data_IF_420552738156
#
_entry.id   IF_420552738156
#
_cell.length_a   1.000
_cell.length_b   1.000
_cell.length_c   1.000
_cell.angle_alpha   90.00
_cell.angle_beta   90.00
_cell.angle_gamma   90.00
#
_symmetry.space_group_name_H-M   'P 1'
#
loop_
_entity.id
_entity.type
_entity.pdbx_description
1 polymer ?
#
# COMPACT_ATOMS: atom_id res chain seq x y z
N UNK A 1 11.69 9.69 -26.34
CA UNK A 1 12.92 8.79 -25.89
C UNK A 1 12.43 7.46 -25.06
N UNK A 2 12.90 6.85 -24.99
CA UNK A 2 12.85 5.66 -24.06
C UNK A 2 13.68 5.96 -23.06
N UNK A 3 12.76 5.57 -21.72
CA UNK A 3 13.27 5.21 -20.69
C UNK A 3 14.00 4.31 -19.94
N UNK A 4 15.47 3.87 -19.82
CA UNK A 4 15.48 2.67 -19.03
C UNK A 4 15.58 2.68 -17.05
N UNK A 5 14.74 1.75 -16.63
CA UNK A 5 14.60 1.79 -15.25
C UNK A 5 16.30 1.15 -14.62
N UNK A 6 16.34 1.38 -13.31
CA UNK A 6 17.65 0.75 -13.43
C UNK A 6 17.06 -0.18 -12.13
N UNK A 7 16.21 -0.54 -11.72
CA UNK A 7 15.02 -1.22 -11.24
C UNK A 7 14.12 -1.05 -11.11
N UNK A 8 13.00 -2.35 -11.15
CA UNK A 8 11.66 -2.29 -11.24
C UNK A 8 11.10 -1.67 -10.15
N UNK A 9 11.23 -1.16 -8.80
CA UNK A 9 10.95 -0.31 -7.75
C UNK A 9 10.72 1.05 -8.31
N UNK A 10 11.51 1.47 -9.80
CA UNK A 10 11.47 2.63 -10.44
C UNK A 10 10.15 2.98 -10.69
N UNK A 11 9.64 1.93 -11.31
CA UNK A 11 8.18 1.48 -11.99
C UNK A 11 7.13 1.82 -11.06
N UNK A 12 7.41 1.98 -10.03
CA UNK A 12 6.24 1.97 -8.90
C UNK A 12 5.54 3.53 -9.26
N UNK A 13 4.25 3.48 -9.26
CA UNK A 13 3.86 4.95 -9.63
C UNK A 13 3.28 5.15 -11.51
N UNK A 14 3.14 6.81 -11.36
CA UNK A 14 2.76 7.12 -12.65
C UNK A 14 1.23 6.31 -13.25
N UNK A 15 0.27 5.47 -12.72
CA UNK A 15 -0.24 4.92 -13.05
C UNK A 15 -1.47 5.72 -14.24
N UNK A 16 -1.83 5.11 -15.03
CA UNK A 16 -2.92 5.63 -15.91
C UNK A 16 -3.82 6.07 -15.14
N UNK A 17 -4.98 6.74 -15.82
CA UNK A 17 -6.33 7.44 -15.24
C UNK A 17 -6.86 7.33 -16.49
N UNK A 18 -8.12 6.65 -16.40
CA UNK A 18 -8.45 6.19 -17.90
C UNK A 18 -10.00 6.53 -17.34
N UNK A 19 -10.57 7.20 -18.51
CA UNK A 19 -12.34 7.53 -18.23
C UNK A 19 -12.78 6.54 -18.55
N UNK A 20 -13.79 6.26 -18.16
CA UNK A 20 -15.34 5.21 -18.22
C UNK A 20 -16.05 5.81 -19.41
N UNK A 21 -16.73 5.01 -20.32
CA UNK A 21 -17.03 5.19 -21.68
C UNK A 21 -18.90 4.35 -21.64
N UNK A 22 -18.78 3.36 -20.58
CA UNK A 22 -20.31 2.69 -20.81
C UNK A 22 -21.07 2.95 -19.61
N UNK A 23 -20.18 2.81 -18.47
CA UNK A 23 -20.71 3.16 -17.28
C UNK A 23 -21.22 4.33 -16.68
N UNK A 24 -20.92 5.14 -17.13
CA UNK A 24 -21.33 6.64 -16.32
C UNK A 24 -21.58 7.32 -18.08
N UNK A 25 -22.21 6.95 -18.90
CA UNK A 25 -23.06 7.34 -20.05
C UNK A 25 -23.83 8.39 -19.68
N UNK A 26 -24.97 8.08 -18.53
CA UNK A 26 -26.03 9.04 -18.04
C UNK A 26 -25.67 9.71 -17.19
N UNK A 27 -24.35 9.80 -17.03
CA UNK A 27 -24.35 10.63 -15.44
C UNK A 27 -23.77 11.93 -16.07
N UNK A 28 -23.81 13.28 -15.92
CA UNK A 28 -23.61 14.29 -15.96
C UNK A 28 -22.06 14.92 -16.10
N UNK A 29 -21.08 14.10 -15.67
CA UNK A 29 -19.92 14.34 -15.26
C UNK A 29 -19.00 13.19 -16.17
N UNK A 30 -17.63 13.34 -16.04
CA UNK A 30 -16.64 12.29 -16.63
C UNK A 30 -16.20 11.58 -15.12
N UNK A 31 -16.27 10.64 -15.45
CA UNK A 31 -15.86 9.39 -14.41
C UNK A 31 -14.50 9.08 -15.13
N UNK A 32 -13.45 9.15 -13.74
CA UNK A 32 -11.78 8.37 -14.55
C UNK A 32 -11.58 7.69 -13.71
N UNK A 33 -10.71 6.52 -13.48
CA UNK A 33 -10.15 5.64 -12.82
C UNK A 33 -8.91 5.55 -12.74
N UNK A 34 -8.61 5.70 -11.95
CA UNK A 34 -6.80 5.81 -11.60
C UNK A 34 -6.44 3.65 -11.49
N UNK A 35 -5.43 3.28 -12.20
CA UNK A 35 -5.18 1.69 -12.44
C UNK A 35 -4.24 1.37 -11.31
N UNK A 36 -4.56 1.30 -10.33
CA UNK A 36 -3.89 1.11 -9.68
C UNK A 36 -2.89 -0.61 -9.54
N UNK A 37 -3.39 -1.02 -10.33
CA UNK A 37 -3.27 -2.40 -10.66
C UNK A 37 -1.88 -2.81 -12.03
N UNK A 38 -1.39 -1.38 -12.21
CA UNK A 38 -0.22 -1.02 -13.14
C UNK A 38 0.97 -0.86 -12.15
N UNK A 39 1.05 -1.11 -11.33
CA UNK A 39 1.73 -1.27 -10.50
C UNK A 39 3.05 -2.34 -10.38
N UNK A 40 3.54 -2.94 -10.69
CA UNK A 40 4.60 -3.92 -10.99
C UNK A 40 4.42 -5.17 -9.90
N UNK A 41 3.90 -4.47 -8.67
CA UNK A 41 3.16 -5.85 -8.10
C UNK A 41 1.54 -6.26 -7.87
N UNK A 42 1.33 -5.46 -9.14
CA UNK A 42 0.10 -5.38 -9.28
C UNK A 42 -1.23 -4.43 -8.29
N UNK A 43 -0.70 -3.77 -7.47
CA UNK A 43 -1.34 -2.82 -6.75
C UNK A 43 -1.15 -1.60 -5.76
N UNK A 44 -2.05 -0.84 -5.66
CA UNK A 44 -1.58 0.40 -4.99
C UNK A 44 -0.41 -0.19 -3.62
N UNK A 45 -0.20 -0.96 -3.05
CA UNK A 45 -0.02 -1.14 -1.84
C UNK A 45 2.11 -1.48 -2.06
N UNK A 46 2.26 -1.02 -3.90
CA UNK A 46 3.52 -1.42 -4.05
C UNK A 46 4.18 0.15 -3.77
N UNK A 47 2.91 0.93 -3.81
CA UNK A 47 3.71 2.62 -3.47
C UNK A 47 4.09 2.62 -1.66
N UNK A 48 3.29 2.04 -1.25
CA UNK A 48 3.00 2.13 0.45
C UNK A 48 4.81 1.10 0.92
N UNK A 49 4.85 -0.07 0.21
CA UNK A 49 5.89 -1.00 0.78
C UNK A 49 7.31 -0.32 0.08
N UNK A 50 7.44 0.20 -0.69
CA UNK A 50 8.30 1.26 -1.24
C UNK A 50 8.36 2.37 0.10
N UNK A 51 7.70 2.76 -0.30
CA UNK A 51 7.73 4.22 0.99
C UNK A 51 8.10 4.26 2.66
N UNK A 52 7.34 2.92 3.09
CA UNK A 52 7.91 2.41 4.40
C UNK A 52 9.30 2.16 4.49
N UNK A 53 9.91 1.09 3.61
CA UNK A 53 11.25 0.33 3.05
C UNK A 53 12.27 2.23 3.52
N UNK A 54 11.97 3.01 2.49
CA UNK A 54 12.38 4.36 2.00
C UNK A 54 12.51 4.97 2.96
N UNK A 55 10.95 5.28 4.17
CA UNK A 55 11.86 5.85 5.57
C UNK A 55 12.56 4.93 6.27
N UNK A 56 12.31 3.77 6.69
CA UNK A 56 13.26 3.51 7.75
C UNK A 56 14.49 2.99 7.54
N UNK A 57 14.85 3.08 6.12
CA UNK A 57 16.30 3.55 5.50
C UNK A 57 17.02 4.67 5.79
N UNK A 58 16.08 5.83 5.30
CA UNK A 58 16.03 7.24 5.61
C UNK A 58 16.52 7.30 7.31
N UNK A 59 15.60 7.32 8.54
CA UNK A 59 15.85 7.20 9.54
C UNK A 59 16.74 6.34 10.57
N UNK A 60 17.39 4.84 9.61
CA UNK A 60 18.34 4.23 10.17
C UNK A 60 17.95 2.97 10.84
N UNK A 61 16.74 2.83 11.06
CA UNK A 61 16.32 1.88 11.70
C UNK A 61 16.19 0.62 10.83
N UNK A 62 16.51 0.59 9.46
CA UNK A 62 16.64 -0.40 9.01
C UNK A 62 17.24 -0.59 8.03
N UNK A 63 18.69 -1.13 8.42
CA UNK A 63 20.21 -1.63 8.25
C UNK A 63 20.28 -2.12 6.45
N UNK A 64 21.49 -2.23 6.07
CA UNK A 64 21.48 -3.44 4.90
C UNK A 64 21.49 -4.47 5.58
N UNK A 65 20.55 -5.87 4.69
CA UNK A 65 20.60 -7.31 5.07
C UNK A 65 19.70 -7.21 6.12
N UNK A 66 19.23 -5.86 6.57
CA UNK A 66 18.17 -5.96 7.62
C UNK A 66 16.81 -7.22 7.60
N UNK A 67 15.54 -6.99 9.03
CA UNK A 67 14.30 -8.00 8.04
C UNK A 67 13.31 -6.96 8.05
N UNK A 68 12.50 -6.55 7.35
CA UNK A 68 10.71 -6.23 7.15
C UNK A 68 10.17 -7.19 7.87
N UNK A 69 9.36 -7.32 9.29
CA UNK A 69 8.47 -7.68 9.22
C UNK A 69 7.12 -6.86 9.37
N UNK A 70 6.10 -7.89 8.80
CA UNK A 70 4.61 -7.39 8.27
C UNK A 70 3.51 -8.63 9.10
N UNK A 71 2.43 -8.30 9.47
CA UNK A 71 1.28 -8.82 10.11
C UNK A 71 0.58 -9.04 8.48
N UNK A 72 0.64 -9.60 7.67
CA UNK A 72 -0.53 -9.71 6.54
C UNK A 72 -0.35 -10.93 5.48
N UNK A 73 -1.91 -11.30 5.22
CA UNK A 73 -1.66 -12.09 4.12
C UNK A 73 -2.04 -11.58 2.44
N UNK A 74 -2.25 -10.25 2.61
CA UNK A 74 -2.45 -9.23 1.60
C UNK A 74 -1.59 -8.26 0.55
N UNK A 75 -2.17 -7.43 -0.05
CA UNK A 75 -0.99 -7.04 -1.01
C UNK A 75 0.35 -6.40 -0.28
N UNK A 76 0.12 -5.92 0.71
CA UNK A 76 1.13 -5.18 1.75
C UNK A 76 2.08 -6.50 1.52
N UNK A 77 1.87 -7.48 1.84
CA UNK A 77 2.78 -8.64 1.82
C UNK A 77 3.67 -8.79 0.67
N UNK A 78 2.96 -8.56 -0.20
CA UNK A 78 3.43 -8.77 -1.99
C UNK A 78 4.88 -7.62 -1.81
N UNK A 79 4.06 -6.71 -1.78
CA UNK A 79 4.62 -4.97 -2.33
C UNK A 79 5.56 -5.21 -0.99
N UNK A 80 5.97 -5.39 -0.17
CA UNK A 80 7.01 -5.50 0.65
C UNK A 80 8.12 -6.89 0.54
N UNK A 81 7.81 -7.64 -0.33
CA UNK A 81 8.47 -8.78 -0.64
C UNK A 81 9.40 -8.26 -2.12
N UNK A 82 8.42 -8.02 -2.69
CA UNK A 82 9.02 -7.25 -4.13
C UNK A 82 9.95 -6.44 -3.41
N UNK A 83 9.91 -5.80 -2.78
CA UNK A 83 11.15 -4.71 -2.23
C UNK A 83 11.79 -5.02 -1.98
N UNK A 84 12.03 -5.74 -0.62
CA UNK A 84 13.06 -6.86 -0.36
C UNK A 84 14.01 -7.68 -1.25
N UNK A 85 13.03 -8.43 -1.87
CA UNK A 85 13.75 -9.14 -3.25
C UNK A 85 14.78 -7.86 -3.55
N UNK A 86 14.42 -6.65 -4.43
CA UNK A 86 14.89 -5.73 -5.26
C UNK A 86 16.68 -5.21 -4.68
N UNK A 87 16.12 -5.32 -3.45
CA UNK A 87 17.16 -4.55 -2.17
C UNK A 87 18.35 -5.42 -1.40
N UNK A 88 18.20 -7.02 -1.74
CA UNK A 88 18.51 -7.65 -0.22
C UNK A 88 17.86 -7.40 1.30
N UNK A 89 17.22 -7.21 1.44
CA UNK A 89 16.49 -7.41 2.80
C UNK A 89 15.56 -8.65 2.87
N UNK A 90 15.49 -9.23 3.97
CA UNK A 90 14.71 -10.61 4.42
C UNK A 90 13.41 -9.76 4.96
N UNK A 91 12.61 -10.90 4.27
CA UNK A 91 10.78 -10.08 4.38
C UNK A 91 10.68 -11.35 5.09
N UNK A 92 9.99 -11.13 6.37
CA UNK A 92 8.83 -11.62 7.14
C UNK A 92 7.33 -11.59 7.59
N UNK A 93 6.88 -12.53 6.62
CA UNK A 93 5.38 -12.50 6.65
C UNK A 93 4.50 -13.80 7.81
N UNK A 94 3.92 -12.51 8.65
CA UNK A 94 3.19 -13.46 9.54
C UNK A 94 1.46 -13.40 9.06
N UNK A 95 0.74 -14.76 9.63
CA UNK A 95 -0.63 -14.99 8.91
C UNK A 95 -1.31 -16.18 9.70
N UNK A 96 -2.42 -16.11 10.09
CA UNK A 96 -2.81 -17.36 10.16
C UNK A 96 -2.65 -18.07 9.03
N UNK A 97 -2.85 -19.63 9.44
CA UNK A 97 -2.88 -20.39 8.71
C UNK A 97 -4.01 -20.87 8.13
N UNK A 98 -5.54 -19.91 8.40
CA UNK A 98 -6.26 -20.18 7.45
C UNK A 98 -5.82 -19.43 6.12
N UNK A 99 -5.51 -18.66 5.97
CA UNK A 99 -5.18 -17.68 4.31
C UNK A 99 -4.63 -18.20 3.25
N UNK A 100 -5.13 -18.76 1.92
CA UNK A 100 -4.72 -19.52 0.87
C UNK A 100 -3.53 -19.54 0.62
N UNK A 101 -3.36 -20.88 0.05
CA UNK A 101 -2.44 -21.23 -0.29
C UNK A 101 -1.37 -20.49 -1.84
N UNK A 102 -2.49 -20.25 -2.13
CA UNK A 102 -1.98 -19.25 -3.57
C UNK A 102 -0.86 -17.85 -3.56
N UNK A 103 -1.64 -17.10 -2.39
CA UNK A 103 -1.01 -15.91 -1.54
C UNK A 103 0.35 -16.20 -0.83
N UNK A 104 0.23 -17.57 -0.25
CA UNK A 104 2.03 -17.85 0.29
C UNK A 104 2.59 -18.53 -0.71
N UNK A 105 2.18 -19.25 -1.91
CA UNK A 105 2.86 -19.10 -3.54
C UNK A 105 3.81 -18.32 -3.71
N UNK A 106 2.89 -17.04 -4.06
CA UNK A 106 2.93 -15.98 -4.59
C UNK A 106 4.20 -15.33 -3.36
N UNK A 107 4.05 -14.92 -2.50
CA UNK A 107 5.18 -14.70 -1.44
C UNK A 107 6.56 -15.46 -0.90
N UNK A 108 6.32 -16.61 -1.16
CA UNK A 108 7.32 -17.36 -1.39
C UNK A 108 8.55 -17.18 -3.11
N UNK A 109 8.03 -16.80 -3.89
CA UNK A 109 8.35 -16.78 -4.67
C UNK A 109 9.56 -15.66 -5.01
N UNK A 110 8.68 -14.38 -4.04
CA UNK A 110 9.55 -13.22 -3.85
C UNK A 110 10.63 -13.49 -2.58
N UNK A 111 10.73 -14.73 -2.41
CA UNK A 111 11.52 -15.08 -1.38
C UNK A 111 11.49 -14.29 0.02
N UNK A 112 10.13 -14.30 0.20
CA UNK A 112 9.55 -13.89 1.53
C UNK A 112 9.05 -15.42 2.15
N UNK A 113 9.51 -15.59 3.55
CA UNK A 113 9.69 -16.36 4.98
C UNK A 113 8.26 -15.96 5.43
N UNK A 114 7.46 -16.84 5.12
CA UNK A 114 6.23 -17.03 5.75
C UNK A 114 6.16 -17.73 7.29
N UNK A 115 5.50 -17.21 8.19
CA UNK A 115 5.23 -17.58 9.59
C UNK A 115 3.86 -17.27 9.88
N UNK A 116 3.66 -18.67 9.97
CA UNK A 116 1.45 -18.95 10.38
C UNK A 116 1.80 -19.34 11.76
N UNK A 117 0.56 -18.54 11.90
CA UNK A 117 0.04 -18.52 13.09
C UNK A 117 -1.45 -19.17 13.84
N UNK A 118 -2.12 -19.29 14.61
CA UNK A 118 -2.84 -20.70 14.69
C UNK A 118 -4.70 -19.94 14.24
N UNK A 119 -4.99 -21.00 13.23
CA UNK A 119 -6.87 -19.70 12.75
C UNK A 119 -7.26 -19.06 13.97
N UNK A 120 -7.09 -19.97 15.36
CA UNK A 120 -8.21 -19.44 16.40
C UNK A 120 -7.75 -18.44 16.92
N UNK A 121 -6.54 -18.02 16.62
CA UNK A 121 -5.88 -16.64 17.16
C UNK A 121 -5.95 -15.45 16.11
N UNK A 122 -6.42 -15.92 15.43
CA UNK A 122 -7.08 -14.50 13.65
C UNK A 122 -5.77 -13.80 13.99
N UNK A 123 -6.20 -12.74 12.92
CA UNK A 123 -5.15 -11.62 12.80
C UNK A 123 -4.47 -11.28 13.95
N UNK A 124 -4.86 -10.88 14.98
CA UNK A 124 -4.37 -10.45 16.39
C UNK A 124 -2.92 -11.36 16.67
N UNK A 125 -3.32 -13.14 16.54
CA UNK A 125 -1.82 -13.55 16.59
C UNK A 125 -0.96 -13.36 15.85
N UNK A 126 -0.93 -13.30 14.28
CA UNK A 126 -0.31 -12.22 13.46
C UNK A 126 0.31 -11.30 14.11
N UNK A 127 -0.32 -10.39 14.23
CA UNK A 127 0.18 -9.13 14.86
C UNK A 127 1.20 -9.82 16.02
N UNK A 128 0.75 -10.30 16.67
CA UNK A 128 1.60 -10.77 18.27
C UNK A 128 2.82 -11.55 17.51
N UNK A 129 2.74 -11.98 16.52
CA UNK A 129 4.08 -13.07 16.20
C UNK A 129 5.03 -12.02 15.46
N UNK A 130 4.74 -11.39 14.62
CA UNK A 130 5.37 -10.15 14.04
C UNK A 130 6.28 -9.35 15.11
N UNK A 131 5.50 -8.85 16.10
CA UNK A 131 6.52 -8.11 17.05
C UNK A 131 7.23 -9.13 18.10
N UNK A 132 6.95 -10.33 18.04
CA UNK A 132 8.11 -11.18 18.67
C UNK A 132 8.95 -11.12 17.78
N UNK A 133 9.14 -11.73 16.53
CA UNK A 133 10.00 -11.63 15.28
C UNK A 133 10.59 -10.50 15.55
N UNK A 134 10.18 -9.28 15.55
CA UNK A 134 11.49 -7.98 15.44
C UNK A 134 11.90 -8.06 16.73
N UNK A 135 11.94 -8.24 17.75
CA UNK A 135 12.16 -8.43 19.27
C UNK A 135 13.20 -9.68 19.29
N UNK A 136 12.93 -10.20 18.59
CA UNK A 136 13.87 -11.09 18.73
C UNK A 136 15.24 -11.42 17.31
N UNK A 137 14.92 -10.55 16.45
CA UNK A 137 15.89 -10.29 15.27
C UNK A 137 16.99 -9.27 15.26
N UNK A 138 17.15 -8.05 16.31
CA UNK A 138 17.60 -6.86 16.21
C UNK A 138 18.18 -6.09 15.55
N UNK A 139 17.98 -6.69 14.26
CA UNK A 139 18.09 -5.84 12.78
C UNK A 139 16.88 -6.07 12.07
N UNK A 140 15.74 -5.45 13.11
CA UNK A 140 14.61 -6.02 11.80
C UNK A 140 13.40 -4.87 12.68
N UNK A 141 12.21 -4.67 11.28
CA UNK A 141 11.60 -3.43 11.68
C UNK A 141 10.16 -3.96 11.49
N UNK A 142 8.66 -3.72 11.93
CA UNK A 142 7.50 -3.92 11.83
C UNK A 142 7.37 -2.70 10.75
N UNK A 143 6.69 -3.14 9.62
CA UNK A 143 6.10 -2.23 9.20
C UNK A 143 5.06 -1.54 9.33
N UNK A 144 3.90 -1.64 9.59
CA UNK A 144 3.19 -1.15 10.76
C UNK A 144 2.05 -0.57 9.66
N UNK A 145 1.90 -1.29 8.59
CA UNK A 145 0.70 -0.41 7.46
C UNK A 145 -0.16 0.09 7.77
N UNK A 146 -0.72 0.82 8.86
CA UNK A 146 -2.18 0.78 9.40
C UNK A 146 -1.66 2.30 10.45
N UNK A 147 -0.26 2.70 11.13
CA UNK A 147 0.47 3.56 11.49
C UNK A 147 1.15 4.47 11.23
N UNK A 148 1.90 3.72 10.00
CA UNK A 148 3.40 4.06 9.31
C UNK A 148 3.06 5.62 8.80
N UNK A 149 3.21 6.43 9.01
CA UNK A 149 3.31 8.13 8.42
C UNK A 149 3.45 8.03 7.11
N UNK A 150 4.57 7.45 6.66
CA UNK A 150 4.73 6.95 5.66
C UNK A 150 4.05 6.72 4.22
N UNK A 151 2.63 6.19 4.76
CA UNK A 151 1.56 5.18 3.91
C UNK A 151 0.55 6.67 3.23
N UNK A 152 0.16 7.95 4.16
CA UNK A 152 -0.35 9.06 3.49
C UNK A 152 0.97 9.28 2.72
N UNK A 153 1.93 9.43 3.32
CA UNK A 153 2.84 10.80 3.10
C UNK A 153 2.99 10.44 1.50
N UNK A 154 3.35 9.13 0.83
CA UNK A 154 3.73 8.70 -0.25
C UNK A 154 2.48 8.85 -1.15
N UNK A 155 0.66 8.66 -0.98
CA UNK A 155 0.44 9.26 -1.33
C UNK A 155 -0.11 11.13 -1.85
N UNK A 156 0.63 11.86 -0.58
CA UNK A 156 0.26 13.09 -0.94
C UNK A 156 1.36 13.25 -2.00
N UNK A 157 2.50 12.68 -2.24
CA UNK A 157 4.18 12.95 -3.09
C UNK A 157 3.38 13.02 -4.12
N UNK A 158 2.53 11.48 -4.88
CA UNK A 158 2.60 11.14 -5.96
C UNK A 158 1.30 10.82 -6.20
N UNK A 159 0.55 9.73 -5.67
CA UNK A 159 -0.88 9.76 -5.87
C UNK A 159 -1.66 10.96 -6.28
N UNK A 160 -1.81 11.68 -5.19
CA UNK A 160 -2.89 13.07 -5.11
C UNK A 160 -1.87 14.16 -6.17
N UNK A 161 -0.80 14.27 -6.26
CA UNK A 161 -0.17 14.99 -7.40
C UNK A 161 -0.15 14.67 -8.93
N UNK A 162 -0.39 13.27 -9.07
CA UNK A 162 -0.34 12.81 -10.55
C UNK A 162 -2.05 12.83 -11.23
N UNK A 163 -2.94 12.60 -9.91
CA UNK A 163 -4.55 12.82 -10.62
C UNK A 163 -4.35 14.29 -10.57
N UNK A 164 -3.63 15.49 -9.88
CA UNK A 164 -3.35 16.59 -10.18
C UNK A 164 -3.38 17.21 -11.59
N UNK A 165 -2.33 16.15 -11.88
CA UNK A 165 -1.28 16.47 -13.32
C UNK A 165 -2.14 15.73 -14.13
N UNK A 166 -2.53 14.72 -14.32
CA UNK A 166 -3.15 13.54 -15.43
C UNK A 166 -4.45 14.56 -15.66
N UNK A 167 -5.04 15.52 -14.95
CA UNK A 167 -6.45 16.06 -15.26
C UNK A 167 -6.29 17.37 -15.33
N UNK A 168 -4.98 17.98 -15.31
CA UNK A 168 -4.70 19.48 -15.61
C UNK A 168 -5.43 20.28 -14.39
N UNK A 169 -5.51 19.97 -13.29
CA UNK A 169 -6.24 20.37 -12.09
C UNK A 169 -7.89 20.41 -12.29
N UNK A 170 -8.45 19.70 -13.12
CA UNK A 170 -10.03 20.02 -12.74
C UNK A 170 -10.61 18.19 -12.34
N UNK A 171 -10.55 18.54 -10.84
CA UNK A 171 -11.14 17.29 -10.28
C UNK A 171 -11.91 18.21 -9.27
N UNK A 172 -13.22 17.37 -9.63
CA UNK A 172 -14.51 18.06 -8.69
C UNK A 172 -14.67 17.02 -6.98
N UNK A 173 -14.20 15.79 -7.54
CA UNK A 173 -14.67 14.75 -6.50
C UNK A 173 -13.69 13.66 -6.81
N UNK A 174 -13.18 13.27 -5.51
CA UNK A 174 -12.11 11.95 -5.75
C UNK A 174 -12.96 11.03 -4.51
N UNK A 175 -13.05 9.68 -5.13
CA UNK A 175 -13.71 8.97 -4.48
C UNK A 175 -12.84 7.93 -3.86
N UNK A 176 -12.27 7.43 -3.02
CA UNK A 176 -11.19 6.05 -2.74
C UNK A 176 -12.00 4.95 -1.29
N UNK A 177 -11.27 3.89 -1.69
CA UNK A 177 -12.26 2.57 -1.06
C UNK A 177 -11.29 3.09 0.40
N UNK A 178 -11.49 2.66 1.50
CA UNK A 178 -10.89 2.62 2.69
C UNK A 178 -10.37 1.23 3.34
N UNK A 179 -8.80 1.35 3.03
CA UNK A 179 -8.43 0.38 3.33
C UNK A 179 -7.68 0.66 4.75
N UNK A 180 -6.15 0.82 4.51
CA UNK A 180 -5.60 1.72 5.83
C UNK A 180 -5.66 3.25 5.64
N UNK A 181 -6.35 3.61 4.89
CA UNK A 181 -7.09 5.00 4.89
C UNK A 181 -5.73 5.93 4.59
N UNK A 182 -4.75 5.42 3.73
CA UNK A 182 -3.53 6.23 3.31
C UNK A 182 -3.81 6.72 2.28
N UNK A 183 -4.35 6.22 1.30
CA UNK A 183 -4.45 6.92 -0.14
C UNK A 183 -6.06 7.90 0.04
N UNK A 184 -7.40 7.41 0.65
CA UNK A 184 -7.72 8.82 0.75
C UNK A 184 -7.22 10.11 1.17
N UNK A 185 -6.75 9.42 2.95
CA UNK A 185 -6.03 10.55 3.56
C UNK A 185 -5.08 11.78 2.58
N UNK A 186 -3.60 10.83 1.74
CA UNK A 186 -2.95 11.25 1.61
C UNK A 186 -3.05 12.02 0.09
N UNK A 187 -3.90 11.47 -1.12
CA UNK A 187 -4.31 12.18 -2.09
C UNK A 187 -5.24 12.79 -1.69
N UNK A 188 -6.23 12.82 -0.57
CA UNK A 188 -7.39 14.06 -0.81
C UNK A 188 -6.78 15.13 -0.53
N UNK A 189 -6.07 14.96 0.68
CA UNK A 189 -5.08 16.07 1.29
C UNK A 189 -4.62 16.90 0.71
N UNK A 190 -3.81 16.10 -0.75
CA UNK A 190 -2.79 17.33 -1.70
C UNK A 190 -3.93 18.02 -2.50
N UNK A 191 -5.69 17.07 -3.62
CA UNK A 191 -6.22 17.55 -3.90
C UNK A 191 -6.76 18.85 -3.41
N UNK A 192 -7.05 18.71 -1.94
CA UNK A 192 -8.15 19.76 -1.32
C UNK A 192 -6.60 20.89 -0.98
N UNK A 193 -5.54 20.79 -0.91
CA UNK A 193 -4.47 21.69 -1.09
C UNK A 193 -4.45 22.53 -2.50
N UNK A 194 -4.42 21.69 -3.52
CA UNK A 194 -4.73 22.80 -4.84
C UNK A 194 -6.23 23.24 -5.20
N UNK A 195 -7.25 22.67 -4.48
CA UNK A 195 -8.53 23.30 -4.87
C UNK A 195 -9.56 23.09 -4.03
N UNK A 196 -9.73 23.49 -2.30
CA UNK A 196 -10.34 23.63 -0.96
C UNK A 196 -11.80 23.03 -1.75
N UNK A 197 -11.85 23.34 -2.85
CA UNK A 197 -13.53 22.64 -3.08
C UNK A 197 -14.00 21.11 -3.47
N UNK A 198 -12.78 20.66 -4.02
CA UNK A 198 -12.58 19.04 -4.15
C UNK A 198 -13.52 18.37 -3.07
N UNK A 199 -14.66 17.77 -3.61
CA UNK A 199 -15.03 16.77 -2.63
C UNK A 199 -14.57 15.42 -2.25
N UNK A 200 -14.32 15.22 -1.06
CA UNK A 200 -13.34 13.84 -0.95
C UNK A 200 -14.15 12.82 -0.56
N UNK A 201 -14.51 11.26 -0.99
CA UNK A 201 -15.65 10.45 -0.38
C UNK A 201 -14.60 9.25 0.00
N UNK A 202 -15.11 8.26 1.23
CA UNK A 202 -14.49 7.37 1.58
C UNK A 202 -15.66 5.99 1.76
N UNK A 203 -14.80 5.59 0.89
CA UNK A 203 -16.20 4.30 0.43
C UNK A 203 -15.15 2.93 1.55
N UNK A 204 -16.38 2.45 1.81
CA UNK A 204 -16.30 0.66 2.90
C UNK A 204 -17.12 0.26 2.95
N UNK A 205 -17.10 -1.69 2.53
CA UNK A 205 -18.31 -2.02 2.26
C UNK A 205 -19.20 -1.67 3.69
N UNK A 206 -20.13 -2.19 3.56
CA UNK A 206 -21.45 -1.79 4.58
C UNK A 206 -21.53 -3.16 5.48
N UNK A 207 -20.61 -3.98 5.10
CA UNK A 207 -20.39 -5.00 6.38
C UNK A 207 -19.44 -5.47 6.74
N UNK A 208 -18.27 -3.98 6.53
CA UNK A 208 -17.18 -3.59 6.98
C UNK A 208 -16.85 -4.32 8.61
N UNK A 209 -16.64 -5.03 9.63
CA UNK A 209 -16.48 -4.83 10.60
C UNK A 209 -15.40 -4.25 11.34
N UNK A 210 -14.57 -3.43 10.73
CA UNK A 210 -14.07 -1.85 11.12
C UNK A 210 -14.53 -1.48 11.83
N UNK A 211 -14.00 -1.24 13.37
CA UNK A 211 -13.96 -0.86 14.44
C UNK A 211 -13.96 0.55 13.97
N UNK A 212 -15.26 1.40 13.80
CA UNK A 212 -14.94 3.25 13.26
C UNK A 212 -14.37 3.73 13.94
N UNK A 213 -13.16 3.36 15.44
CA UNK A 213 -12.51 4.47 15.89
C UNK A 213 -10.58 3.99 15.74
N UNK A 214 -10.43 2.94 14.82
CA UNK A 214 -9.64 2.61 13.98
C UNK A 214 -8.96 3.57 12.65
N UNK A 215 -10.05 4.77 12.32
CA UNK A 215 -9.79 5.17 11.06
C UNK A 215 -9.45 7.32 12.02
N UNK A 216 -8.19 7.43 12.66
CA UNK A 216 -7.63 8.65 12.91
C UNK A 216 -6.56 8.95 12.17
#
# INVERSE_FOLDING_TARGET
MGKIYNDILETIGGTPLVRLNRLDKDLPGNVLVKLEFFNPANSVKDRIGKAIVDAAEASGELKPGGTIVEATSGNTGIALALVGAARGYNVVLTMPETMSLERRVLLRAYGAEIVLTPGSAGMQGAVDKANEIVTERGNAILARQFANAANPEVHRKTTGEEIWADTDGNVDIFVAGIGTGGTVTGAGETLKKHNPDVKVYAVEPEASLRDRKSVV
#
